data_IF_228736293399
#
_entry.id   IF_228736293399
#
_cell.length_a   1.000
_cell.length_b   1.000
_cell.length_c   1.000
_cell.angle_alpha   90.00
_cell.angle_beta   90.00
_cell.angle_gamma   90.00
#
_symmetry.space_group_name_H-M   'P 1'
#
loop_
_entity.id
_entity.type
_entity.pdbx_description
1 polymer ?
#
# COMPACT_ATOMS: atom_id res chain seq x y z
N UNK A 1 -41.92 -20.62 -14.24
CA UNK A 1 -40.85 -20.01 -14.00
C UNK A 1 -39.19 -20.42 -14.61
N UNK A 2 -38.29 -20.04 -14.21
CA UNK A 2 -36.92 -19.81 -14.88
C UNK A 2 -36.78 -21.36 -15.38
N UNK A 3 -36.46 -22.41 -14.26
CA UNK A 3 -36.52 -23.86 -14.49
C UNK A 3 -37.00 -24.42 -15.33
N UNK A 4 -38.38 -24.07 -15.38
CA UNK A 4 -39.56 -24.22 -16.22
C UNK A 4 -39.05 -24.13 -17.94
N UNK A 5 -38.77 -22.97 -17.94
CA UNK A 5 -38.27 -22.89 -19.17
C UNK A 5 -36.55 -23.25 -20.08
N UNK A 6 -35.94 -23.54 -18.81
CA UNK A 6 -34.87 -23.98 -19.09
C UNK A 6 -34.89 -25.28 -19.54
N UNK A 7 -35.96 -25.99 -19.00
CA UNK A 7 -36.15 -27.18 -18.97
C UNK A 7 -36.81 -27.42 -20.23
N UNK A 8 -37.13 -26.01 -21.16
CA UNK A 8 -38.19 -26.14 -22.48
C UNK A 8 -37.36 -25.92 -23.58
N UNK A 9 -36.18 -25.01 -23.19
CA UNK A 9 -35.71 -24.52 -23.91
C UNK A 9 -34.23 -25.60 -24.19
N UNK A 10 -33.73 -26.67 -23.22
CA UNK A 10 -33.17 -28.11 -23.20
C UNK A 10 -33.31 -28.72 -24.06
N UNK A 11 -34.95 -28.81 -23.93
CA UNK A 11 -35.45 -30.03 -25.28
C UNK A 11 -35.60 -29.53 -27.02
N UNK A 12 -35.24 -28.37 -27.18
CA UNK A 12 -34.76 -27.99 -28.39
C UNK A 12 -33.93 -28.54 -29.33
N UNK A 13 -33.91 -29.13 -30.31
CA UNK A 13 -32.91 -30.02 -30.63
C UNK A 13 -31.39 -29.24 -31.17
N UNK A 14 -31.81 -27.98 -31.38
CA UNK A 14 -30.45 -27.11 -31.58
C UNK A 14 -30.02 -26.08 -30.83
N UNK A 15 -30.54 -26.42 -29.78
CA UNK A 15 -30.40 -25.05 -28.29
C UNK A 15 -29.12 -24.91 -27.97
N UNK A 16 -27.88 -26.21 -28.21
CA UNK A 16 -26.49 -25.96 -27.94
C UNK A 16 -25.91 -25.20 -29.24
N UNK A 17 -26.29 -25.26 -30.41
CA UNK A 17 -26.11 -24.69 -31.76
C UNK A 17 -26.49 -23.12 -31.36
N UNK A 18 -27.37 -22.91 -31.13
CA UNK A 18 -28.19 -21.55 -30.84
C UNK A 18 -26.97 -20.78 -29.84
N UNK A 19 -26.61 -21.66 -28.62
CA UNK A 19 -26.13 -21.04 -27.53
C UNK A 19 -24.56 -20.65 -27.93
N UNK A 20 -24.08 -22.07 -28.79
CA UNK A 20 -22.63 -21.43 -29.55
C UNK A 20 -22.82 -20.54 -30.56
N UNK A 21 -23.96 -19.64 -31.37
CA UNK A 21 -23.89 -18.56 -32.39
C UNK A 21 -23.90 -17.64 -31.23
N UNK A 22 -24.62 -17.29 -30.46
CA UNK A 22 -24.81 -16.60 -29.52
C UNK A 22 -23.81 -16.07 -29.09
N UNK A 23 -22.72 -16.84 -28.18
CA UNK A 23 -21.54 -16.89 -27.56
C UNK A 23 -20.86 -15.63 -28.74
N UNK A 24 -21.10 -16.85 -29.90
CA UNK A 24 -19.86 -16.16 -30.99
C UNK A 24 -20.07 -14.80 -31.02
N UNK A 25 -21.19 -14.40 -31.45
CA UNK A 25 -22.00 -12.94 -31.48
C UNK A 25 -21.93 -11.96 -30.88
N UNK A 26 -21.81 -12.43 -29.18
CA UNK A 26 -21.50 -11.42 -28.31
C UNK A 26 -19.86 -11.42 -28.23
N UNK A 27 -18.94 -12.63 -28.68
CA UNK A 27 -17.53 -12.04 -28.69
C UNK A 27 -17.23 -11.03 -29.58
N UNK A 28 -17.73 -11.06 -31.28
CA UNK A 28 -17.37 -10.28 -32.20
C UNK A 28 -18.38 -8.84 -32.07
N UNK A 29 -18.97 -8.88 -31.72
CA UNK A 29 -19.60 -7.80 -31.76
C UNK A 29 -20.12 -6.73 -30.34
N UNK A 30 -19.93 -7.32 -29.64
CA UNK A 30 -19.62 -6.62 -27.71
C UNK A 30 -19.55 -5.19 -27.92
N UNK A 31 -18.59 -4.73 -28.55
CA UNK A 31 -17.96 -3.15 -28.62
C UNK A 31 -18.83 -2.62 -29.58
N UNK A 32 -19.91 -2.95 -30.24
CA UNK A 32 -20.58 -1.70 -31.06
C UNK A 32 -21.32 -1.54 -30.47
N UNK A 33 -21.85 0.00 -31.00
CA UNK A 33 -22.85 0.69 -30.25
C UNK A 33 -24.62 -0.07 -30.71
N UNK A 34 -24.67 -0.81 -31.38
CA UNK A 34 -25.99 -1.43 -31.90
C UNK A 34 -26.13 -2.37 -31.31
N UNK A 35 -25.15 -3.23 -31.02
CA UNK A 35 -25.08 -4.29 -30.28
C UNK A 35 -25.22 -4.39 -28.83
N UNK A 36 -24.52 -3.44 -27.86
CA UNK A 36 -24.88 -2.99 -26.66
C UNK A 36 -26.13 -2.14 -26.43
N UNK A 37 -26.65 -1.63 -27.31
CA UNK A 37 -27.98 -0.73 -27.05
C UNK A 37 -29.47 -2.17 -26.67
N UNK A 38 -28.83 -3.33 -28.17
CA UNK A 38 -29.98 -4.51 -28.14
C UNK A 38 -29.31 -5.28 -26.93
N UNK A 39 -28.40 -5.41 -26.40
CA UNK A 39 -28.19 -5.97 -25.12
C UNK A 39 -28.92 -5.37 -24.15
N UNK A 40 -29.00 -4.23 -23.58
CA UNK A 40 -29.52 -3.13 -22.81
C UNK A 40 -30.79 -3.30 -22.87
N UNK A 41 -31.38 -3.50 -23.92
CA UNK A 41 -32.83 -3.58 -23.96
C UNK A 41 -33.66 -4.86 -24.27
N UNK A 42 -32.72 -6.12 -24.21
CA UNK A 42 -33.30 -7.15 -23.78
C UNK A 42 -33.00 -7.58 -22.29
N UNK A 43 -31.94 -7.37 -21.57
CA UNK A 43 -32.10 -6.96 -20.17
C UNK A 43 -32.56 -6.74 -19.39
N UNK A 44 -33.09 -5.38 -20.00
CA UNK A 44 -35.04 -4.46 -19.73
C UNK A 44 -36.11 -5.32 -19.88
N UNK A 45 -36.29 -5.80 -20.76
CA UNK A 45 -36.98 -7.20 -21.13
C UNK A 45 -37.20 -8.17 -20.47
N UNK A 46 -35.96 -8.92 -20.39
CA UNK A 46 -35.69 -10.24 -19.29
C UNK A 46 -35.86 -9.88 -17.74
N UNK A 47 -35.47 -8.63 -17.33
CA UNK A 47 -35.43 -8.67 -15.51
C UNK A 47 -36.51 -8.86 -15.45
N UNK A 48 -38.31 -8.21 -15.83
CA UNK A 48 -39.51 -8.82 -15.05
C UNK A 48 -39.83 -9.73 -15.14
N UNK A 49 -39.53 -10.75 -16.23
CA UNK A 49 -39.64 -11.85 -15.95
C UNK A 49 -38.76 -13.14 -14.75
N UNK A 50 -37.97 -12.26 -14.71
CA UNK A 50 -37.27 -13.09 -13.34
C UNK A 50 -37.92 -13.15 -12.10
N UNK A 51 -38.79 -12.33 -11.92
CA UNK A 51 -39.59 -12.03 -10.79
C UNK A 51 -38.93 -12.30 -9.45
N UNK A 52 -37.60 -12.17 -8.94
CA UNK A 52 -36.50 -12.26 -8.65
C UNK A 52 -37.14 -12.32 -7.21
N UNK A 53 -38.08 -11.33 -6.29
CA UNK A 53 -38.63 -11.38 -5.24
C UNK A 53 -39.68 -12.46 -5.01
N UNK A 54 -40.52 -12.81 -5.56
CA UNK A 54 -41.08 -14.09 -5.59
C UNK A 54 -40.69 -15.33 -5.75
N UNK A 55 -39.19 -15.57 -6.22
CA UNK A 55 -38.71 -16.78 -6.15
C UNK A 55 -38.17 -16.74 -5.16
N UNK A 56 -37.45 -15.82 -4.42
CA UNK A 56 -37.09 -15.78 -3.08
C UNK A 56 -37.66 -16.14 -2.29
N UNK A 57 -38.82 -15.37 -2.01
CA UNK A 57 -40.23 -16.01 -0.72
C UNK A 57 -40.60 -17.13 -1.16
N UNK A 58 -40.65 -17.73 -1.90
CA UNK A 58 -41.34 -18.41 -2.27
C UNK A 58 -39.86 -20.19 -2.11
N UNK A 59 -38.63 -19.38 -2.14
CA UNK A 59 -37.68 -20.92 -1.93
C UNK A 59 -37.30 -20.41 -0.30
N UNK A 60 -37.51 -18.95 0.40
CA UNK A 60 -37.54 -19.21 2.02
C UNK A 60 -38.50 -19.84 2.50
N UNK A 61 -39.57 -19.34 2.20
CA UNK A 61 -41.09 -20.18 2.75
C UNK A 61 -41.34 -21.50 2.55
N UNK A 62 -40.57 -22.60 1.53
CA UNK A 62 -40.68 -24.18 1.48
C UNK A 62 -39.43 -24.69 2.33
N UNK A 63 -38.12 -23.86 2.54
CA UNK A 63 -37.29 -24.59 2.96
C UNK A 63 -36.42 -23.71 4.09
N UNK A 64 -37.65 -23.69 5.25
CA UNK A 64 -37.25 -23.62 6.50
C UNK A 64 -36.14 -23.71 7.66
N UNK A 65 -35.87 -25.15 6.92
CA UNK A 65 -33.95 -25.12 7.27
C UNK A 65 -33.05 -25.11 7.02
N UNK A 66 -33.24 -24.21 5.51
CA UNK A 66 -32.36 -23.67 5.10
C UNK A 66 -32.20 -22.25 6.11
N UNK A 67 -32.47 -21.69 6.53
CA UNK A 67 -32.38 -20.68 7.55
C UNK A 67 -30.83 -20.98 7.85
N UNK A 68 -30.53 -21.79 8.41
CA UNK A 68 -29.35 -21.62 9.08
C UNK A 68 -28.08 -22.00 7.70
N UNK A 69 -28.42 -22.28 6.68
CA UNK A 69 -27.81 -22.20 5.53
C UNK A 69 -28.09 -21.59 4.26
N UNK A 70 -28.00 -20.22 4.72
CA UNK A 70 -28.46 -19.30 3.80
C UNK A 70 -27.70 -19.39 2.13
N UNK A 71 -26.75 -19.89 2.69
CA UNK A 71 -25.22 -20.27 1.64
C UNK A 71 -25.74 -21.25 0.68
N UNK A 72 -26.73 -22.26 0.53
CA UNK A 72 -26.80 -23.21 -0.73
C UNK A 72 -28.03 -22.83 -1.23
N UNK A 73 -29.04 -21.86 -0.50
CA UNK A 73 -30.43 -21.23 -1.18
C UNK A 73 -30.26 -20.02 -2.63
N UNK A 74 -28.89 -19.53 -2.04
CA UNK A 74 -28.65 -18.39 -3.29
C UNK A 74 -27.84 -18.58 -3.99
N UNK A 75 -27.29 -20.01 -4.08
CA UNK A 75 -26.53 -20.77 -5.53
C UNK A 75 -27.78 -21.29 -5.77
N UNK A 76 -28.66 -21.75 -5.61
CA UNK A 76 -29.72 -22.47 -6.66
C UNK A 76 -30.13 -21.39 -6.99
N UNK A 77 -30.39 -20.39 -6.57
CA UNK A 77 -31.06 -19.13 -7.45
C UNK A 77 -30.30 -18.47 -8.56
N UNK A 78 -29.48 -18.23 -8.54
CA UNK A 78 -28.46 -17.14 -8.78
C UNK A 78 -27.44 -17.74 -9.76
N UNK A 79 -26.91 -19.18 -9.40
CA UNK A 79 -25.63 -19.76 -10.16
C UNK A 79 -26.87 -20.43 -11.27
N UNK A 80 -27.85 -20.67 -11.30
CA UNK A 80 -28.45 -21.57 -12.59
C UNK A 80 -29.12 -20.05 -13.58
N UNK A 81 -29.20 -19.27 -13.30
CA UNK A 81 -29.72 -17.92 -13.88
C UNK A 81 -28.26 -17.57 -14.82
N UNK A 82 -26.71 -17.51 -13.76
CA UNK A 82 -25.50 -17.02 -14.16
C UNK A 82 -24.73 -18.20 -15.13
N UNK A 83 -25.16 -19.11 -14.89
CA UNK A 83 -24.36 -20.26 -15.76
C UNK A 83 -25.15 -20.85 -17.20
N UNK A 84 -26.44 -19.70 -17.34
CA UNK A 84 -27.29 -19.87 -18.33
C UNK A 84 -26.43 -19.24 -19.27
N UNK A 85 -25.63 -19.93 -20.08
CA UNK A 85 -24.91 -19.13 -21.97
C UNK A 85 -26.00 -18.26 -22.29
N UNK A 86 -27.65 -18.33 -22.08
CA UNK A 86 -28.56 -17.69 -22.93
C UNK A 86 -28.47 -16.21 -22.06
N UNK A 87 -28.87 -16.41 -20.99
CA UNK A 87 -28.61 -15.78 -19.83
C UNK A 87 -27.57 -14.33 -19.78
N UNK A 88 -26.17 -15.35 -19.15
CA UNK A 88 -25.11 -14.48 -19.60
C UNK A 88 -24.57 -13.89 -20.55
N UNK A 89 -24.82 -14.21 -21.61
CA UNK A 89 -24.65 -13.77 -23.25
C UNK A 89 -25.69 -12.07 -22.99
N UNK A 90 -27.09 -12.08 -22.56
CA UNK A 90 -27.47 -10.81 -22.00
C UNK A 90 -26.59 -9.88 -20.91
N UNK A 91 -26.29 -10.81 -19.94
CA UNK A 91 -25.86 -10.23 -18.78
C UNK A 91 -24.40 -9.33 -19.17
N UNK A 92 -23.64 -10.10 -19.70
CA UNK A 92 -22.39 -9.82 -20.36
C UNK A 92 -22.39 -9.03 -21.09
N UNK A 93 -23.32 -7.75 -21.16
CA UNK A 93 -23.35 -6.74 -21.78
C UNK A 93 -22.05 -5.68 -21.60
N UNK A 94 -22.05 -4.57 -22.59
CA UNK A 94 -20.20 -4.55 -22.70
C UNK A 94 -19.81 -3.30 -20.94
N UNK A 95 -18.92 -3.51 -21.26
CA UNK A 95 -18.08 -3.29 -19.97
C UNK A 95 -17.88 -1.93 -19.76
N UNK A 96 -18.00 -0.80 -20.96
CA UNK A 96 -17.82 0.24 -21.38
C UNK A 96 -19.20 0.90 -22.65
N UNK A 97 -20.21 1.25 -22.16
CA UNK A 97 -21.52 1.66 -22.55
C UNK A 97 -20.87 3.26 -23.20
N UNK A 98 -20.71 3.51 -24.73
CA UNK A 98 -20.09 4.12 -25.07
C UNK A 98 -21.02 5.77 -25.02
N UNK A 99 -21.76 5.87 -24.10
CA UNK A 99 -22.46 7.12 -23.87
C UNK A 99 -23.61 7.00 -22.21
N UNK A 100 -24.00 8.17 -21.60
CA UNK A 100 -23.93 7.95 -20.35
C UNK A 100 -25.65 7.57 -20.49
N UNK A 101 -26.90 7.81 -21.23
CA UNK A 101 -28.01 7.63 -21.26
C UNK A 101 -27.87 5.86 -21.44
N UNK A 102 -27.24 5.42 -22.25
CA UNK A 102 -26.88 3.93 -22.54
C UNK A 102 -26.58 3.39 -21.02
N UNK A 103 -25.32 3.83 -20.43
CA UNK A 103 -24.67 3.20 -19.03
C UNK A 103 -25.85 3.54 -18.39
N UNK A 104 -26.46 4.55 -17.81
CA UNK A 104 -27.73 4.79 -17.06
C UNK A 104 -28.40 3.20 -17.51
N UNK A 105 -29.21 3.39 -18.46
CA UNK A 105 -30.18 2.17 -18.43
C UNK A 105 -29.28 0.80 -18.28
N UNK A 106 -27.81 0.81 -18.93
CA UNK A 106 -26.93 -0.96 -18.01
C UNK A 106 -27.17 -1.44 -16.95
N UNK A 107 -26.49 0.28 -15.86
CA UNK A 107 -26.08 -0.06 -14.62
C UNK A 107 -27.45 0.16 -13.80
N UNK A 108 -28.57 0.83 -14.37
CA UNK A 108 -30.07 0.05 -13.74
C UNK A 108 -30.24 -1.35 -13.55
N UNK A 109 -30.20 -1.83 -14.47
CA UNK A 109 -30.71 -3.29 -14.67
C UNK A 109 -29.58 -4.40 -13.87
N UNK A 110 -28.29 -3.68 -14.14
CA UNK A 110 -26.94 -4.40 -13.18
C UNK A 110 -27.03 -4.38 -11.95
N UNK A 111 -27.43 -3.38 -11.27
CA UNK A 111 -27.24 -2.80 -10.30
C UNK A 111 -29.03 -3.14 -9.59
N UNK A 112 -30.01 -3.54 -10.49
CA UNK A 112 -30.82 -4.42 -9.25
C UNK A 112 -30.58 -5.83 -9.31
N UNK A 113 -29.99 -6.41 -10.22
CA UNK A 113 -29.36 -7.71 -10.38
C UNK A 113 -28.30 -7.70 -9.20
N UNK A 114 -27.39 -7.19 -9.26
CA UNK A 114 -26.26 -7.27 -8.08
C UNK A 114 -27.04 -7.32 -6.49
N UNK A 115 -27.82 -5.71 -6.32
CA UNK A 115 -28.81 -5.93 -5.17
C UNK A 115 -29.56 -7.22 -4.63
N UNK A 116 -29.90 -8.00 -5.59
CA UNK A 116 -30.50 -9.07 -4.92
C UNK A 116 -29.47 -9.72 -4.64
N UNK A 117 -28.57 -10.28 -5.62
CA UNK A 117 -27.49 -11.19 -5.28
C UNK A 117 -26.42 -11.03 -3.51
N UNK A 118 -26.82 -9.53 -3.80
CA UNK A 118 -25.67 -9.09 -2.52
C UNK A 118 -26.82 -8.85 -1.04
N UNK A 119 -28.14 -9.29 -0.91
CA UNK A 119 -29.21 -9.09 -0.19
C UNK A 119 -29.04 -10.37 0.72
N UNK A 120 -28.27 -11.27 0.16
CA UNK A 120 -27.35 -12.74 0.50
C UNK A 120 -25.40 -12.38 1.18
N UNK A 121 -25.78 -11.18 2.09
CA UNK A 121 -24.47 -10.42 2.61
C UNK A 121 -23.63 -11.39 3.29
N UNK A 122 -23.84 -12.77 3.61
CA UNK A 122 -22.85 -13.54 4.78
C UNK A 122 -22.45 -15.03 4.29
N UNK A 123 -22.14 -14.58 2.85
CA UNK A 123 -21.13 -15.92 2.50
C UNK A 123 -20.26 -15.25 1.60
N UNK A 124 -19.04 -15.75 2.19
CA UNK A 124 -17.56 -15.45 1.01
C UNK A 124 -17.39 -16.13 -0.06
N UNK A 125 -18.21 -17.07 -0.14
CA UNK A 125 -18.52 -18.12 -1.60
C UNK A 125 -19.09 -17.95 -2.41
N UNK A 126 -20.16 -16.61 -2.31
CA UNK A 126 -20.90 -15.68 -3.15
C UNK A 126 -20.07 -14.52 -4.31
N UNK A 127 -18.78 -14.02 -3.60
CA UNK A 127 -18.14 -13.13 -4.42
C UNK A 127 -17.49 -13.65 -5.99
N UNK A 128 -17.85 -15.06 -5.97
CA UNK A 128 -17.33 -15.89 -7.42
C UNK A 128 -18.95 -15.32 -8.03
N UNK A 129 -20.12 -15.01 -7.50
CA UNK A 129 -20.87 -14.88 -8.88
C UNK A 129 -20.78 -13.59 -9.66
N UNK A 130 -21.18 -13.82 -10.30
CA UNK A 130 -20.66 -12.99 -11.93
C UNK A 130 -21.50 -12.01 -11.93
N UNK A 131 -22.53 -11.60 -11.15
CA UNK A 131 -23.09 -10.10 -11.63
C UNK A 131 -22.22 -8.87 -11.02
N UNK A 132 -20.94 -9.21 -11.61
CA UNK A 132 -19.91 -8.23 -11.33
C UNK A 132 -20.02 -6.50 -11.70
N UNK A 133 -20.66 -6.01 -11.13
CA UNK A 133 -20.23 -4.75 -11.33
C UNK A 133 -18.59 -4.13 -10.72
N UNK A 134 -18.37 -3.43 -11.89
CA UNK A 134 -16.75 -2.85 -11.28
C UNK A 134 -16.62 -1.67 -10.19
N UNK A 135 -15.85 -1.29 -9.88
CA UNK A 135 -15.30 -0.11 -9.01
C UNK A 135 -15.99 0.81 -9.93
N UNK A 136 -15.18 1.11 -11.09
CA UNK A 136 -15.93 2.31 -12.04
C UNK A 136 -16.93 2.38 -12.66
N UNK A 137 -17.96 1.21 -12.20
CA UNK A 137 -19.26 1.25 -12.60
C UNK A 137 -19.90 2.06 -11.86
N UNK A 138 -19.80 1.87 -10.16
CA UNK A 138 -19.73 2.59 -9.18
C UNK A 138 -19.67 3.78 -9.27
N UNK A 139 -18.44 4.24 -9.48
CA UNK A 139 -17.99 5.76 -9.67
C UNK A 139 -18.30 6.57 -10.93
N UNK A 140 -18.49 6.18 -11.80
CA UNK A 140 -19.42 6.53 -13.05
C UNK A 140 -20.92 6.67 -12.84
N UNK A 141 -21.97 5.62 -11.90
CA UNK A 141 -23.01 5.78 -11.74
C UNK A 141 -23.08 6.77 -10.49
N UNK A 142 -22.03 7.06 -9.38
CA UNK A 142 -22.09 8.11 -8.52
C UNK A 142 -22.01 9.51 -9.38
N UNK A 143 -20.90 9.60 -10.69
CA UNK A 143 -21.08 10.91 -11.25
C UNK A 143 -22.41 11.29 -11.87
N UNK A 144 -22.98 9.68 -12.67
CA UNK A 144 -23.93 10.66 -13.21
C UNK A 144 -25.51 10.57 -12.41
N UNK A 145 -24.94 10.59 -10.61
CA UNK A 145 -26.66 10.68 -9.47
C UNK A 145 -27.02 9.75 -9.60
N UNK A 146 -26.67 8.60 -10.27
CA UNK A 146 -27.39 7.47 -9.83
C UNK A 146 -27.80 6.68 -8.68
N UNK A 147 -26.40 6.56 -8.17
CA UNK A 147 -26.18 6.17 -6.33
C UNK A 147 -25.82 7.49 -5.83
N UNK A 148 -26.57 7.42 -4.63
CA UNK A 148 -25.83 8.79 -3.57
C UNK A 148 -24.17 8.24 -2.95
N UNK A 149 -23.73 9.02 -2.36
CA UNK A 149 -21.93 9.16 -1.51
C UNK A 149 -22.56 8.17 -0.76
N UNK A 150 -23.55 8.11 -0.26
CA UNK A 150 -23.52 6.85 1.30
C UNK A 150 -23.20 5.52 0.47
N UNK A 151 -23.85 5.08 -0.37
CA UNK A 151 -23.87 4.24 -1.22
C UNK A 151 -22.71 4.10 -1.58
N UNK A 152 -22.37 4.51 -1.93
CA UNK A 152 -20.45 4.74 -3.04
C UNK A 152 -19.66 3.86 -1.78
N UNK A 153 -19.50 4.76 -0.82
CA UNK A 153 -19.06 4.48 0.35
C UNK A 153 -19.00 3.17 0.87
N UNK A 154 -20.44 2.60 1.18
CA UNK A 154 -20.61 1.45 1.66
C UNK A 154 -20.14 0.34 0.64
N UNK A 155 -20.31 0.35 -0.59
CA UNK A 155 -19.97 -0.78 -2.05
C UNK A 155 -17.99 -0.70 -1.92
N UNK A 156 -17.54 0.67 -1.41
CA UNK A 156 -16.04 0.80 -1.48
C UNK A 156 -15.16 0.28 -0.34
N UNK A 157 -16.43 0.84 0.47
CA UNK A 157 -15.43 0.29 2.14
C UNK A 157 -16.10 -0.65 2.78
N UNK A 158 -17.35 -1.27 2.77
CA UNK A 158 -18.13 -1.99 3.64
C UNK A 158 -17.98 -3.63 3.22
N UNK A 159 -17.27 -4.12 2.15
CA UNK A 159 -16.50 -4.93 1.78
C UNK A 159 -15.62 -5.36 2.18
N UNK A 160 -15.14 -5.53 3.80
CA UNK A 160 -14.00 -6.28 4.20
C UNK A 160 -12.94 -7.11 3.68
N UNK A 161 -13.48 -7.96 2.74
CA UNK A 161 -13.11 -8.70 2.13
C UNK A 161 -12.93 -9.04 0.52
N UNK A 162 -12.79 -7.34 -0.11
CA UNK A 162 -11.96 -7.55 -1.24
C UNK A 162 -11.56 -5.85 -1.65
N UNK A 163 -10.13 -6.05 -1.21
CA UNK A 163 -9.13 -5.11 -0.59
C UNK A 163 -8.99 -4.52 -2.42
N UNK A 164 -9.16 -5.22 -3.59
CA UNK A 164 -9.26 -5.01 -4.62
C UNK A 164 -9.67 -3.97 -5.23
N UNK A 165 -11.06 -3.70 -4.62
CA UNK A 165 -11.52 -2.55 -4.83
C UNK A 165 -11.27 -1.08 -5.19
N UNK A 166 -10.67 -1.16 -3.40
CA UNK A 166 -10.35 0.71 -3.76
C UNK A 166 -8.44 0.53 -4.75
N UNK A 167 -7.67 -0.87 -4.59
CA UNK A 167 -6.53 -0.65 -5.14
C UNK A 167 -7.30 -0.63 -7.14
N UNK A 168 -8.24 -0.87 -7.46
CA UNK A 168 -8.58 -0.74 -8.58
C UNK A 168 -8.50 0.63 -8.89
N UNK A 169 -9.75 1.03 -7.94
CA UNK A 169 -9.89 2.81 -7.87
C UNK A 169 -8.41 3.90 -8.02
N UNK A 170 -7.73 3.11 -6.97
CA UNK A 170 -6.33 3.72 -6.89
C UNK A 170 -5.47 3.91 -8.29
N UNK A 171 -5.09 2.77 -8.43
CA UNK A 171 -4.41 1.99 -10.00
C UNK A 171 -5.03 2.87 -10.99
N UNK A 172 -6.67 2.36 -11.33
CA UNK A 172 -7.59 3.50 -12.73
C UNK A 172 -7.08 4.78 -12.60
N UNK A 173 -6.60 6.29 -11.33
CA UNK A 173 -6.34 7.04 -11.13
C UNK A 173 -4.67 7.20 -11.69
N UNK A 174 -3.71 6.33 -11.15
CA UNK A 174 -2.40 6.50 -11.85
C UNK A 174 -2.19 6.95 -13.42
N UNK A 175 -3.22 6.24 -14.12
CA UNK A 175 -3.61 5.78 -15.46
C UNK A 175 -3.72 6.64 -16.35
N UNK A 176 -4.91 7.73 -15.83
CA UNK A 176 -5.76 8.59 -16.91
C UNK A 176 -6.51 10.01 -15.72
N UNK A 177 -6.34 10.85 -16.36
CA UNK A 177 -6.31 12.35 -16.01
C UNK A 177 -7.58 12.17 -15.59
N UNK A 178 -8.68 11.83 -15.37
CA UNK A 178 -9.87 12.07 -15.21
C UNK A 178 -9.96 12.69 -13.76
N UNK A 179 -10.81 13.43 -13.93
CA UNK A 179 -10.62 14.79 -12.59
C UNK A 179 -11.37 14.20 -11.72
N UNK A 180 -12.65 13.31 -12.45
CA UNK A 180 -13.90 13.20 -11.80
C UNK A 180 -13.48 12.13 -10.65
N UNK A 181 -12.80 10.75 -11.11
CA UNK A 181 -12.55 9.98 -10.18
C UNK A 181 -11.39 10.06 -9.14
N UNK A 182 -10.58 11.06 -9.13
CA UNK A 182 -9.69 12.02 -8.74
C UNK A 182 -10.19 12.30 -7.05
N UNK A 183 -11.63 13.12 -7.80
CA UNK A 183 -12.27 13.61 -6.64
C UNK A 183 -13.05 12.53 -5.57
N UNK A 184 -13.74 11.39 -6.00
CA UNK A 184 -14.24 10.21 -5.52
C UNK A 184 -13.50 9.69 -4.63
N UNK A 185 -11.69 9.26 -5.28
CA UNK A 185 -11.14 8.46 -4.34
C UNK A 185 -10.45 9.13 -3.59
N UNK A 186 -10.21 10.90 -3.28
CA UNK A 186 -9.72 11.30 -2.44
C UNK A 186 -11.01 11.15 -1.61
N UNK A 187 -12.24 11.40 -1.83
CA UNK A 187 -13.21 11.47 -0.48
C UNK A 187 -13.18 9.99 0.02
N UNK A 188 -12.88 8.94 -0.79
CA UNK A 188 -13.20 7.81 0.01
C UNK A 188 -11.82 7.40 0.67
N UNK A 189 -10.81 8.35 0.46
CA UNK A 189 -9.27 7.46 1.49
C UNK A 189 -9.57 8.76 2.41
N UNK A 190 -9.82 10.04 2.25
CA UNK A 190 -10.42 11.00 3.71
C UNK A 190 -11.51 10.73 4.42
N UNK A 191 -12.19 9.51 3.89
CA UNK A 191 -13.24 8.71 4.57
C UNK A 191 -12.62 7.86 5.63
N UNK A 192 -11.67 6.97 4.97
CA UNK A 192 -10.83 5.91 5.59
C UNK A 192 -9.86 6.62 6.33
N UNK A 193 -9.36 7.53 6.55
CA UNK A 193 -8.63 8.14 7.51
C UNK A 193 -9.33 8.39 8.11
N UNK A 194 -10.36 9.72 7.73
CA UNK A 194 -11.42 10.21 9.22
C UNK A 194 -11.08 9.02 10.11
N UNK A 195 -11.83 7.82 9.83
CA UNK A 195 -12.57 6.96 10.90
C UNK A 195 -11.02 6.29 11.81
N UNK A 196 -10.12 6.05 10.49
CA UNK A 196 -9.16 5.30 11.14
C UNK A 196 -7.73 6.13 12.20
N UNK A 197 -8.13 7.27 11.84
CA UNK A 197 -7.06 8.01 12.86
C UNK A 197 -7.42 8.56 14.18
N UNK A 198 -9.22 8.34 14.21
CA UNK A 198 -9.83 8.39 15.47
C UNK A 198 -9.80 7.38 16.44
N UNK A 199 -9.97 6.22 15.62
CA UNK A 199 -10.03 5.00 16.27
C UNK A 199 -9.01 4.87 17.65
N UNK A 200 -9.62 3.81 18.78
CA UNK A 200 -9.26 3.69 19.89
C UNK A 200 -8.30 2.30 19.33
N UNK A 201 -8.36 1.84 20.80
CA UNK A 201 -7.56 0.51 20.14
C UNK A 201 -7.86 -1.02 19.40
N UNK A 202 -9.15 -0.77 19.36
CA UNK A 202 -9.89 -1.54 18.56
C UNK A 202 -10.02 -1.86 17.28
N UNK A 203 -9.96 -2.43 16.46
CA UNK A 203 -10.24 -2.45 14.91
C UNK A 203 -11.61 -2.04 14.50
N UNK A 204 -11.30 -1.21 13.40
CA UNK A 204 -12.80 -0.86 12.54
C UNK A 204 -13.14 -1.44 11.75
N UNK A 205 -13.83 -0.73 10.99
CA UNK A 205 -14.48 -1.79 9.54
C UNK A 205 -13.79 -1.40 8.10
N UNK A 206 -12.90 -0.07 8.57
CA UNK A 206 -12.13 0.28 6.97
C UNK A 206 -10.62 0.12 8.08
N UNK A 207 -10.22 -0.49 8.89
CA UNK A 207 -8.45 -1.09 9.48
C UNK A 207 -8.10 -1.63 8.24
N UNK A 208 -8.56 -2.72 7.46
CA UNK A 208 -7.89 -3.66 6.52
C UNK A 208 -7.64 -2.88 5.53
N UNK A 209 -8.75 -1.68 5.02
CA UNK A 209 -8.72 -0.85 3.72
C UNK A 209 -7.72 0.39 4.01
N UNK A 210 -7.28 0.57 5.48
CA UNK A 210 -6.15 1.46 5.64
C UNK A 210 -4.97 1.07 5.57
N UNK A 211 -4.58 -0.37 6.21
CA UNK A 211 -3.23 -0.80 5.92
C UNK A 211 -3.02 -1.19 4.12
N UNK A 212 -3.84 -1.38 3.37
CA UNK A 212 -3.55 -1.36 1.91
C UNK A 212 -3.78 -0.16 1.25
N UNK A 213 -3.67 1.36 1.82
CA UNK A 213 -3.32 2.30 1.20
C UNK A 213 -2.14 2.40 0.51
N UNK A 214 -1.67 2.56 -0.76
CA UNK A 214 -0.27 2.23 -0.54
C UNK A 214 -0.06 4.25 -1.00
N UNK A 215 -0.70 4.78 -1.37
CA UNK A 215 -0.70 6.43 -1.31
C UNK A 215 -1.47 6.95 -0.78
N UNK A 216 -1.20 8.33 0.26
CA UNK A 216 -2.04 8.98 0.52
C UNK A 216 -1.12 10.64 0.82
N UNK A 217 -1.76 11.64 0.64
CA UNK A 217 -1.30 12.86 -0.18
C UNK A 217 -1.49 13.94 1.09
N UNK A 218 -0.52 14.42 1.48
CA UNK A 218 -0.59 16.29 2.13
C UNK A 218 0.38 16.12 3.45
N UNK A 219 0.64 17.46 3.71
CA UNK A 219 1.31 17.60 4.92
C UNK A 219 0.49 17.28 5.80
N UNK A 220 -1.11 18.00 6.42
CA UNK A 220 -2.32 17.99 6.97
C UNK A 220 -2.48 16.17 7.52
N UNK A 221 -2.14 15.44 6.63
CA UNK A 221 -2.71 14.50 6.62
C UNK A 221 -0.83 13.56 7.30
N UNK A 222 0.02 14.19 7.02
CA UNK A 222 1.30 13.27 7.62
C UNK A 222 0.91 13.70 9.32
N UNK A 223 0.38 15.42 9.37
CA UNK A 223 0.35 16.14 11.15
C UNK A 223 -0.69 15.39 11.62
N UNK A 224 -1.83 14.77 11.13
CA UNK A 224 -2.45 13.88 11.70
C UNK A 224 -2.68 12.50 11.83
N UNK A 225 -1.52 11.66 11.06
CA UNK A 225 -0.98 10.33 11.23
C UNK A 225 -0.43 10.59 12.47
N UNK A 226 0.76 11.46 12.73
CA UNK A 226 1.56 11.78 13.47
C UNK A 226 0.88 12.51 15.05
N UNK A 227 -0.40 13.00 15.36
CA UNK A 227 -1.28 12.95 16.50
C UNK A 227 -1.92 11.78 16.80
N UNK A 228 -2.20 10.79 15.64
CA UNK A 228 -2.80 9.54 16.05
C UNK A 228 -1.95 8.92 16.76
N UNK A 229 -0.68 8.92 16.41
CA UNK A 229 0.66 8.16 17.41
C UNK A 229 0.41 8.33 18.18
N UNK A 230 0.39 9.77 18.86
CA UNK A 230 1.16 10.30 20.26
C UNK A 230 2.26 10.17 20.66
N UNK A 231 2.62 9.31 21.77
CA UNK A 231 4.00 8.88 22.13
C UNK A 231 4.79 7.66 21.39
N UNK A 232 3.86 7.02 20.72
CA UNK A 232 3.81 5.96 19.97
C UNK A 232 5.33 5.80 19.01
N UNK A 233 5.79 4.49 19.22
CA UNK A 233 6.95 4.40 18.36
C UNK A 233 6.33 3.59 16.89
N UNK A 234 7.12 4.44 15.94
CA UNK A 234 6.68 3.42 14.75
C UNK A 234 7.03 2.32 14.15
N UNK A 235 6.66 1.33 13.62
CA UNK A 235 6.93 -0.48 13.30
C UNK A 235 6.80 -0.62 11.75
N UNK A 236 8.31 -1.31 11.41
CA UNK A 236 8.58 -1.56 10.00
C UNK A 236 8.20 -2.78 9.77
N UNK A 237 8.10 -3.37 10.78
CA UNK A 237 7.16 -5.16 10.78
C UNK A 237 5.94 -5.06 10.68
N UNK A 238 5.18 -4.86 9.83
CA UNK A 238 3.28 -4.63 9.56
C UNK A 238 2.98 -6.49 9.53
N UNK A 239 4.14 -6.90 9.50
CA UNK A 239 3.26 -8.65 9.19
C UNK A 239 2.91 -8.95 10.59
N UNK A 240 3.89 -8.52 11.69
CA UNK A 240 3.45 -9.15 13.36
C UNK A 240 2.35 -7.70 13.68
N UNK A 241 2.34 -6.63 13.09
CA UNK A 241 1.75 -5.86 14.22
C UNK A 241 0.44 -5.26 12.95
N UNK A 242 -0.08 -6.51 11.75
CA UNK A 242 -1.57 -6.18 11.36
C UNK A 242 -2.64 -5.95 12.18
N UNK A 243 -3.27 -5.18 11.38
CA UNK A 243 -4.71 -4.37 12.46
C UNK A 243 -4.28 -3.78 13.37
N UNK A 244 -3.31 -3.86 14.25
CA UNK A 244 -3.21 -3.21 15.51
C UNK A 244 -2.77 -1.47 15.02
N UNK A 245 -3.44 -0.61 15.96
CA UNK A 245 -3.43 0.62 15.56
C UNK A 245 -1.99 1.47 15.57
N UNK A 246 -0.97 1.14 15.96
CA UNK A 246 0.29 1.34 15.80
C UNK A 246 0.79 0.86 14.49
N UNK A 247 0.21 -0.49 13.94
CA UNK A 247 0.86 -0.80 12.49
C UNK A 247 0.20 -0.19 11.30
N UNK A 248 -1.36 0.04 11.51
CA UNK A 248 -1.70 0.87 10.27
C UNK A 248 -1.29 2.03 10.76
N UNK A 249 -1.17 2.95 11.53
CA UNK A 249 -0.42 4.00 11.51
C UNK A 249 0.65 4.04 10.85
N UNK A 250 1.82 3.42 11.02
CA UNK A 250 3.05 3.16 10.43
C UNK A 250 2.66 2.73 8.82
N UNK A 251 1.94 2.14 8.48
CA UNK A 251 1.31 1.99 7.13
C UNK A 251 1.18 3.15 6.79
N UNK A 252 0.68 4.07 6.95
CA UNK A 252 -0.61 5.07 6.76
C UNK A 252 1.01 6.30 6.48
N UNK A 253 1.93 6.15 7.65
CA UNK A 253 2.65 7.02 7.69
C UNK A 253 3.96 6.42 6.35
N UNK A 254 4.65 5.51 5.96
CA UNK A 254 4.85 5.18 5.29
C UNK A 254 3.97 5.23 3.51
N UNK A 255 2.77 5.38 3.65
CA UNK A 255 2.43 5.62 2.22
C UNK A 255 2.21 7.24 2.06
N UNK A 256 2.49 8.12 3.13
CA UNK A 256 2.40 9.18 3.22
C UNK A 256 3.25 10.36 1.78
N UNK A 257 2.94 10.66 1.36
CA UNK A 257 3.63 11.72 0.62
C UNK A 257 3.37 13.10 0.37
N UNK A 258 4.48 13.79 0.09
CA UNK A 258 3.96 15.22 0.00
C UNK A 258 2.84 15.62 -1.23
N UNK A 259 1.74 16.52 -0.90
CA UNK A 259 1.16 16.95 -2.21
C UNK A 259 2.02 18.07 -2.93
N UNK A 260 1.73 17.95 -3.95
CA UNK A 260 2.58 18.96 -4.83
C UNK A 260 2.41 20.58 -4.56
N UNK A 261 1.36 20.72 -3.53
CA UNK A 261 1.33 22.15 -2.93
C UNK A 261 1.64 22.36 -1.74
N UNK A 262 2.03 21.12 -0.77
CA UNK A 262 3.35 21.40 0.07
C UNK A 262 4.26 21.69 0.21
N UNK A 263 4.61 22.90 0.96
CA UNK A 263 5.43 24.08 1.29
C UNK A 263 6.13 23.98 2.38
N UNK A 264 7.13 24.31 2.76
CA UNK A 264 7.95 24.28 4.35
C UNK A 264 7.42 24.96 5.45
N UNK A 265 6.87 25.86 5.16
CA UNK A 265 6.20 27.09 5.75
C UNK A 265 4.80 26.40 6.23
N UNK A 266 4.04 25.68 5.27
CA UNK A 266 2.72 25.22 5.61
C UNK A 266 2.77 23.70 6.79
N UNK A 267 3.67 23.27 6.28
CA UNK A 267 4.47 21.76 7.07
C UNK A 267 4.64 22.33 8.59
N UNK A 268 5.65 23.78 8.36
CA UNK A 268 5.70 24.23 10.03
C UNK A 268 4.79 24.63 10.82
N UNK A 269 3.61 25.21 9.92
CA UNK A 269 2.31 26.11 10.68
C UNK A 269 1.60 24.70 11.36
N UNK A 270 1.58 24.02 10.46
CA UNK A 270 0.53 22.48 10.51
C UNK A 270 1.17 21.97 11.95
N UNK A 271 2.54 21.84 12.02
CA UNK A 271 3.30 20.89 13.15
C UNK A 271 2.82 22.04 14.19
N UNK A 272 3.41 23.00 14.26
CA UNK A 272 3.09 24.00 15.44
C UNK A 272 2.01 23.80 16.19
N UNK A 273 0.74 24.30 15.21
CA UNK A 273 -0.74 24.35 15.69
C UNK A 273 -1.09 22.64 16.45
N UNK A 274 -0.43 21.47 15.89
CA UNK A 274 -0.18 20.53 16.43
C UNK A 274 0.42 20.16 17.41
N UNK A 275 0.87 20.75 17.72
CA UNK A 275 2.54 20.64 19.12
C UNK A 275 3.22 19.41 18.93
N UNK A 276 3.50 18.78 17.04
CA UNK A 276 4.31 18.29 16.73
C UNK A 276 5.78 18.94 16.96
N UNK A 277 6.63 18.08 17.62
CA UNK A 277 7.81 18.93 17.64
C UNK A 277 8.75 18.46 16.63
N UNK A 278 9.97 19.34 16.57
CA UNK A 278 10.81 18.91 15.10
C UNK A 278 11.30 17.19 15.51
N UNK A 279 12.19 17.18 16.42
CA UNK A 279 12.92 15.61 16.73
C UNK A 279 11.46 14.84 16.22
N UNK A 280 10.28 14.85 16.36
CA UNK A 280 9.10 13.90 15.80
C UNK A 280 8.63 14.30 14.48
N UNK A 281 9.13 14.87 13.75
CA UNK A 281 9.30 15.52 12.71
C UNK A 281 10.26 14.53 11.55
N UNK A 282 11.39 14.82 12.43
CA UNK A 282 12.54 13.82 11.63
C UNK A 282 12.58 12.45 11.98
N UNK A 283 11.73 12.16 13.37
CA UNK A 283 11.97 10.28 13.86
C UNK A 283 10.66 9.87 12.23
N UNK A 284 9.72 10.85 12.11
CA UNK A 284 8.77 10.48 10.92
C UNK A 284 9.28 11.03 9.35
N UNK A 285 10.51 11.81 8.88
CA UNK A 285 10.77 11.81 7.96
C UNK A 285 12.13 10.73 7.88
N UNK A 286 12.84 10.23 9.18
CA UNK A 286 14.00 8.84 9.03
C UNK A 286 12.89 8.16 8.76
N UNK A 287 11.64 7.68 9.13
CA UNK A 287 11.09 6.31 8.71
C UNK A 287 10.48 6.51 7.48
N UNK A 288 9.50 7.64 6.66
CA UNK A 288 9.23 7.97 5.72
C UNK A 288 9.90 9.06 4.64
N UNK A 289 11.33 8.27 4.38
CA UNK A 289 11.72 9.55 3.53
C UNK A 289 11.95 10.61 2.56
N UNK A 290 10.88 10.28 1.90
CA UNK A 290 9.92 11.38 1.07
C UNK A 290 9.83 12.65 1.57
N UNK A 291 9.74 12.65 2.99
CA UNK A 291 9.17 14.15 3.70
C UNK A 291 10.52 14.31 4.21
N UNK A 292 11.82 14.18 4.23
CA UNK A 292 13.16 14.91 4.55
C UNK A 292 13.76 16.23 3.98
N UNK A 293 13.17 16.67 2.87
CA UNK A 293 13.79 17.88 2.00
C UNK A 293 12.75 18.61 2.88
N UNK A 294 11.27 18.38 2.63
CA UNK A 294 10.57 19.29 3.01
C UNK A 294 10.64 19.63 4.79
N UNK A 295 11.36 18.38 5.40
CA UNK A 295 11.51 18.43 7.13
C UNK A 295 12.37 19.81 7.46
N UNK A 296 13.55 19.40 6.71
CA UNK A 296 14.58 20.11 6.76
C UNK A 296 14.67 21.57 6.61
N UNK A 297 13.58 22.24 5.47
CA UNK A 297 13.50 23.23 5.55
C UNK A 297 12.73 23.85 6.10
N UNK A 298 11.32 23.05 6.86
CA UNK A 298 10.40 23.69 7.87
C UNK A 298 11.43 23.27 8.99
N UNK A 299 12.26 22.52 9.49
CA UNK A 299 12.85 22.78 10.79
C UNK A 299 14.15 23.71 10.73
N UNK A 300 14.89 24.24 9.93
CA UNK A 300 15.80 24.62 9.18
C UNK A 300 16.95 23.83 9.93
N UNK A 301 16.93 22.88 9.53
CA UNK A 301 17.60 21.83 10.09
C UNK A 301 18.93 21.57 8.77
N UNK A 302 19.53 22.64 8.39
CA UNK A 302 20.43 22.16 7.29
C UNK A 302 21.57 20.90 8.05
N UNK A 303 21.25 20.23 6.30
CA UNK A 303 21.65 18.69 6.42
C UNK A 303 21.68 18.19 7.02
N UNK A 304 20.33 18.00 7.32
CA UNK A 304 19.17 16.70 8.08
C UNK A 304 19.40 15.83 6.39
N UNK A 305 18.72 15.97 5.47
CA UNK A 305 18.42 14.84 4.84
C UNK A 305 19.83 14.42 4.42
N UNK A 306 20.91 14.95 4.03
CA UNK A 306 22.27 14.16 4.04
C UNK A 306 22.55 13.79 4.52
N UNK A 307 22.74 13.48 6.56
CA UNK A 307 23.10 12.97 7.47
C UNK A 307 22.17 11.60 7.73
N UNK A 308 20.83 12.32 7.08
CA UNK A 308 19.51 10.61 6.93
C UNK A 308 20.06 9.85 6.09
N UNK A 309 20.07 10.30 4.54
CA UNK A 309 20.54 9.43 3.58
C UNK A 309 22.00 8.77 3.85
N UNK A 310 22.94 9.39 4.74
CA UNK A 310 24.01 8.41 4.69
C UNK A 310 23.61 7.26 5.52
N UNK A 311 22.90 7.31 6.78
CA UNK A 311 22.26 6.50 7.71
C UNK A 311 21.52 5.12 6.37
N UNK A 312 20.43 5.64 5.73
CA UNK A 312 19.98 5.08 4.99
C UNK A 312 20.57 4.41 3.96
N UNK A 313 22.05 4.86 3.36
CA UNK A 313 23.06 4.29 2.28
C UNK A 313 23.22 2.99 2.76
N UNK A 314 23.82 2.89 4.04
CA UNK A 314 24.19 1.62 5.15
C UNK A 314 23.41 1.06 5.11
N UNK A 315 22.26 0.90 4.59
CA UNK A 315 21.45 -0.21 5.31
C UNK A 315 21.17 -1.05 4.43
N UNK A 316 20.79 -2.72 4.51
CA UNK A 316 20.86 -3.77 3.23
C UNK A 316 19.50 -3.44 2.67
N UNK A 317 18.47 -2.65 2.69
CA UNK A 317 16.94 -3.00 1.45
C UNK A 317 17.64 -2.37 0.36
N UNK A 318 16.48 -2.63 -0.55
CA UNK A 318 16.16 -2.64 -1.72
C UNK A 318 15.85 -0.85 -2.03
N UNK A 319 16.81 -0.27 -2.36
CA UNK A 319 16.39 1.19 -3.27
C UNK A 319 15.93 1.33 -4.10
N UNK A 320 15.15 2.22 -4.59
CA UNK A 320 13.98 2.61 -5.75
C UNK A 320 15.50 3.58 -6.67
N UNK A 321 14.57 3.83 -8.08
CA UNK A 321 15.57 5.08 -8.78
C UNK A 321 15.58 6.17 -8.15
N UNK A 322 15.20 6.90 -7.28
CA UNK A 322 14.61 7.83 -6.76
C UNK A 322 16.01 8.37 -5.53
N UNK A 323 15.58 6.93 -4.50
CA UNK A 323 16.60 7.61 -3.72
C UNK A 323 17.70 7.07 -3.72
N UNK A 324 17.97 6.11 -5.09
CA UNK A 324 19.44 5.96 -5.33
C UNK A 324 20.32 7.32 -6.28
N UNK A 325 19.41 7.64 -6.98
CA UNK A 325 19.69 9.41 -7.58
C UNK A 325 19.85 10.49 -6.58
N UNK A 326 19.04 10.35 -5.41
CA UNK A 326 19.23 11.35 -4.27
C UNK A 326 21.20 10.74 -3.69
N UNK A 327 21.00 10.39 -3.31
CA UNK A 327 22.41 9.37 -2.59
C UNK A 327 23.51 9.72 -3.55
N UNK A 328 23.61 9.24 -4.60
CA UNK A 328 24.19 9.79 -5.82
C UNK A 328 24.59 11.24 -5.83
N UNK A 329 24.02 12.30 -5.18
CA UNK A 329 24.11 13.75 -5.15
C UNK A 329 25.22 13.86 -3.96
N UNK A 330 25.72 13.29 -3.14
CA UNK A 330 26.29 13.16 -1.97
C UNK A 330 27.55 12.12 -1.66
N UNK A 331 27.91 11.35 -2.87
CA UNK A 331 28.76 10.20 -2.71
C UNK A 331 28.86 9.62 -4.38
N UNK A 332 30.18 9.68 -4.63
CA UNK A 332 30.51 9.27 -6.05
C UNK A 332 30.67 7.66 -6.07
N UNK A 333 30.50 6.66 -4.95
CA UNK A 333 30.37 5.65 -3.87
C UNK A 333 28.57 4.66 -4.43
N UNK A 334 29.46 3.46 -5.00
CA UNK A 334 28.26 2.83 -5.95
C UNK A 334 27.15 2.33 -4.33
N UNK A 335 25.97 2.16 -4.54
CA UNK A 335 24.83 1.93 -3.90
C UNK A 335 25.31 0.37 -2.84
N UNK A 336 25.53 -0.21 -3.92
CA UNK A 336 25.69 -1.79 -3.74
C UNK A 336 27.27 -1.79 -2.92
N UNK A 337 28.15 -1.16 -3.03
CA UNK A 337 29.38 -0.87 -2.14
C UNK A 337 28.97 -0.41 -0.96
N UNK A 338 27.91 0.86 -0.83
CA UNK A 338 27.91 1.80 0.30
C UNK A 338 27.48 -0.01 1.13
N UNK A 339 26.47 -0.52 0.77
CA UNK A 339 25.40 -1.76 1.57
C UNK A 339 26.43 -2.88 1.85
N UNK A 340 27.72 -2.69 1.39
CA UNK A 340 28.73 -4.25 1.44
C UNK A 340 29.32 -3.16 2.22
N UNK A 341 29.91 -2.36 3.00
CA UNK A 341 30.08 -1.69 4.11
C UNK A 341 31.50 -1.01 3.32
N UNK A 342 31.56 -0.16 2.05
CA UNK A 342 32.24 1.01 1.89
C UNK A 342 31.85 2.63 2.91
N UNK A 343 32.65 3.30 2.63
CA UNK A 343 31.88 4.37 3.47
C UNK A 343 32.92 5.49 3.05
N UNK A 344 31.99 6.36 2.98
CA UNK A 344 32.59 7.73 2.66
C UNK A 344 32.59 8.97 3.69
N UNK A 345 34.31 9.07 4.17
CA UNK A 345 33.97 9.97 5.20
C UNK A 345 34.43 11.07 4.99
N UNK A 346 34.51 11.68 4.08
CA UNK A 346 34.18 13.27 3.78
C UNK A 346 32.68 13.53 3.42
N UNK A 347 31.96 12.60 2.77
CA UNK A 347 29.95 12.89 3.14
C UNK A 347 30.14 12.75 4.39
N UNK A 348 30.66 11.64 5.23
CA UNK A 348 29.98 11.75 6.40
C UNK A 348 30.45 12.99 7.15
N UNK A 349 31.35 13.44 7.32
CA UNK A 349 31.63 14.77 7.72
C UNK A 349 31.55 15.99 7.77
N UNK A 350 31.04 16.02 6.15
CA UNK A 350 30.19 17.51 5.79
C UNK A 350 28.99 17.36 6.12
N UNK A 351 28.70 16.34 6.07
CA UNK A 351 26.71 16.09 6.77
C UNK A 351 26.69 16.03 8.31
N UNK A 352 27.86 15.81 8.90
CA UNK A 352 27.67 15.74 10.50
C UNK A 352 28.17 17.16 10.69
N UNK A 353 28.48 18.34 9.99
CA UNK A 353 29.33 19.50 10.24
C UNK A 353 28.13 20.60 10.15
N UNK A 354 27.68 20.00 8.85
CA UNK A 354 26.48 20.97 8.25
C UNK A 354 25.32 20.76 9.28
N UNK A 355 24.63 19.64 9.97
CA UNK A 355 24.06 19.54 10.96
C UNK A 355 24.05 19.45 12.36
N UNK A 356 25.30 19.37 12.69
CA UNK A 356 25.58 19.92 13.64
C UNK A 356 25.67 18.89 14.78
N UNK A 357 26.25 18.78 16.07
CA UNK A 357 26.45 17.41 16.99
C UNK A 357 25.30 17.11 17.76
N UNK A 358 24.24 18.56 17.70
CA UNK A 358 23.16 17.62 19.14
C UNK A 358 22.09 16.97 18.06
N UNK A 359 21.93 18.14 16.84
CA UNK A 359 20.87 17.61 15.48
C UNK A 359 20.98 16.14 15.07
N UNK A 360 22.56 15.86 15.00
CA UNK A 360 23.13 14.56 14.64
C UNK A 360 22.60 13.23 15.30
N UNK A 361 22.70 13.58 16.43
CA UNK A 361 22.14 12.91 17.56
C UNK A 361 20.75 12.33 17.77
N UNK A 362 20.21 13.31 17.39
CA UNK A 362 18.26 13.10 17.03
C UNK A 362 18.61 11.95 15.85
N UNK A 363 18.75 12.55 14.64
CA UNK A 363 19.02 11.60 13.16
C UNK A 363 19.81 10.28 13.77
N UNK A 364 20.60 10.15 14.46
CA UNK A 364 21.37 8.54 15.09
C UNK A 364 20.27 7.86 15.61
N UNK A 365 19.72 8.21 16.69
CA UNK A 365 18.84 7.54 17.54
C UNK A 365 17.67 7.42 16.67
N UNK A 366 16.94 8.10 15.54
CA UNK A 366 16.08 7.90 14.64
C UNK A 366 16.28 6.91 13.99
N UNK A 367 17.74 6.74 13.67
CA UNK A 367 18.00 5.57 12.11
C UNK A 367 17.55 4.02 12.83
N UNK A 368 16.89 3.60 14.03
CA UNK A 368 16.16 2.45 14.14
C UNK A 368 14.81 2.44 13.75
N UNK A 369 14.57 3.77 13.09
CA UNK A 369 13.03 3.47 12.22
C UNK A 369 13.57 3.34 10.38
N UNK A 370 14.47 3.10 10.47
CA UNK A 370 15.64 2.86 8.61
C UNK A 370 14.89 1.81 8.34
N UNK A 371 15.40 0.40 8.99
CA UNK A 371 14.95 -0.83 8.20
C UNK A 371 14.27 -1.94 9.59
N UNK A 372 14.05 -2.97 8.91
CA UNK A 372 12.90 -4.00 9.87
C UNK A 372 13.88 -4.82 10.16
N UNK A 373 15.24 -5.07 10.05
CA UNK A 373 16.30 -5.65 10.92
C UNK A 373 17.54 -4.58 11.50
N UNK A 374 17.70 -5.03 12.25
CA UNK A 374 19.01 -4.35 12.92
C UNK A 374 20.16 -3.84 12.04
N UNK A 375 19.83 -3.49 11.09
CA UNK A 375 20.39 -3.23 10.16
C UNK A 375 21.54 -1.27 10.28
N UNK A 376 20.72 -0.86 10.87
CA UNK A 376 21.11 -0.02 10.99
C UNK A 376 22.20 0.57 12.15
N UNK A 377 22.42 -0.84 12.63
CA UNK A 377 23.57 -0.66 13.85
C UNK A 377 25.09 -0.83 13.30
N UNK A 378 25.11 -1.13 12.18
CA UNK A 378 26.48 -0.65 11.01
C UNK A 378 26.44 0.80 11.08
N UNK A 379 25.36 1.58 10.31
CA UNK A 379 25.43 2.54 10.23
C UNK A 379 26.23 3.75 11.32
N UNK A 380 25.70 3.06 12.57
CA UNK A 380 25.93 3.85 13.72
C UNK A 380 26.80 3.21 14.29
N UNK A 381 27.93 2.02 13.87
CA UNK A 381 28.91 2.13 14.74
C UNK A 381 30.03 2.46 13.30
N UNK A 382 29.88 3.01 12.14
CA UNK A 382 30.81 3.74 11.57
C UNK A 382 30.48 5.41 12.08
N UNK A 383 29.80 5.26 12.47
CA UNK A 383 29.47 7.08 12.89
C UNK A 383 30.33 7.70 14.46
N UNK A 384 30.37 6.20 14.97
CA UNK A 384 30.76 6.12 16.10
C UNK A 384 32.44 6.05 16.21
N UNK A 385 32.27 5.03 15.32
CA UNK A 385 34.05 4.84 14.94
C UNK A 385 34.93 6.26 14.07
N UNK A 386 34.44 7.12 13.11
CA UNK A 386 34.58 8.47 12.59
C UNK A 386 34.77 9.39 13.62
N UNK A 387 33.45 9.41 14.27
CA UNK A 387 34.06 10.83 15.65
C UNK A 387 34.42 10.59 16.29
N UNK A 388 35.47 9.05 16.29
CA UNK A 388 36.35 9.01 17.62
C UNK A 388 36.07 8.82 19.24
N UNK A 389 34.20 8.67 19.46
CA UNK A 389 33.70 7.41 20.24
C UNK A 389 34.13 6.23 20.35
N UNK A 390 35.22 5.51 19.58
CA UNK A 390 35.43 4.59 19.45
C UNK A 390 36.53 4.46 19.78
N UNK A 391 37.32 3.76 20.61
CA UNK A 391 38.93 3.16 20.89
C UNK A 391 39.16 2.19 20.39
N UNK A 392 40.25 2.54 19.53
CA UNK A 392 40.70 1.89 18.61
C UNK A 392 41.34 0.22 19.78
N UNK A 393 42.00 0.16 20.65
CA UNK A 393 42.19 -0.92 21.45
C UNK A 393 40.85 -1.56 21.93
N UNK A 394 39.54 -1.05 22.65
CA UNK A 394 38.51 -1.73 22.79
C UNK A 394 37.78 -2.46 21.19
N UNK A 395 37.76 -1.53 20.45
CA UNK A 395 37.45 -2.16 19.14
C UNK A 395 38.16 -3.67 18.76
N UNK A 396 39.51 -3.40 18.89
CA UNK A 396 40.31 -4.85 18.60
C UNK A 396 40.03 -6.04 19.62
N UNK A 397 39.62 -5.80 20.74
CA UNK A 397 39.41 -6.76 21.38
C UNK A 397 38.21 -7.61 21.48
N UNK A 398 36.76 -6.56 20.93
CA UNK A 398 35.56 -6.89 20.26
C UNK A 398 35.98 -7.87 19.03
N UNK A 399 36.31 -7.09 18.19
CA UNK A 399 36.59 -7.67 17.05
C UNK A 399 37.02 -8.82 17.16
N UNK A 400 38.20 -9.42 17.88
CA UNK A 400 38.70 -10.31 18.14
C UNK A 400 37.49 -11.57 19.11
N UNK A 401 36.54 -10.99 20.18
CA UNK A 401 36.30 -11.75 20.45
C UNK A 401 34.39 -12.35 19.98
N UNK A 402 34.27 -11.17 19.06
CA UNK A 402 32.96 -11.20 18.56
C UNK A 402 33.01 -11.87 16.93
N UNK A 403 33.73 -11.38 15.98
CA UNK A 403 34.33 -11.81 15.04
C UNK A 403 33.75 -11.53 13.79
N UNK A 404 33.10 -10.21 14.19
CA UNK A 404 31.78 -9.33 13.30
C UNK A 404 32.30 -8.34 12.36
N UNK A 405 31.89 -8.78 11.14
CA UNK A 405 32.00 -8.08 9.89
C UNK A 405 32.10 -6.13 10.10
N UNK A 406 31.05 -5.64 10.94
CA UNK A 406 30.58 -4.80 11.09
C UNK A 406 31.61 -3.64 11.94
N UNK A 407 32.16 -4.11 12.52
CA UNK A 407 32.99 -4.13 13.90
C UNK A 407 34.68 -4.10 13.23
N UNK A 408 35.03 -5.08 12.75
CA UNK A 408 36.14 -5.07 11.43
C UNK A 408 36.22 -3.88 10.23
N UNK A 409 35.19 -3.56 9.89
CA UNK A 409 35.05 -2.77 8.95
C UNK A 409 35.10 -0.96 9.71
N UNK A 410 34.32 -0.79 10.99
CA UNK A 410 34.44 0.02 11.68
C UNK A 410 36.08 0.36 12.38
N UNK A 411 36.51 -0.14 12.53
CA UNK A 411 37.97 -0.26 13.04
C UNK A 411 38.92 0.15 12.07
N UNK A 412 38.59 0.46 10.44
CA UNK A 412 39.45 0.98 9.89
C UNK A 412 38.70 2.53 9.83
N UNK A 413 38.06 3.49 10.28
CA UNK A 413 37.14 4.52 9.96
C UNK A 413 37.56 4.93 11.25
N UNK A 414 38.53 4.23 12.09
CA UNK A 414 38.49 5.48 13.51
C UNK A 414 39.72 6.69 13.66
N UNK A 415 39.67 7.63 13.61
CA UNK A 415 40.51 8.62 13.13
C UNK A 415 42.31 8.13 14.01
N UNK A 416 43.05 8.29 13.10
CA UNK A 416 44.35 7.92 13.24
C UNK A 416 44.83 9.23 14.74
N UNK A 417 46.19 8.31 15.75
CA UNK A 417 46.53 9.78 16.59
C UNK A 417 47.89 10.18 16.22
N UNK A 418 48.39 10.71 17.13
CA UNK A 418 49.64 11.87 16.43
C UNK A 418 50.97 10.52 15.97
N UNK A 419 50.73 9.52 15.91
CA UNK A 419 51.58 8.53 15.67
C UNK A 419 51.09 7.79 14.99
N UNK A 420 50.50 8.13 13.30
CA UNK A 420 49.90 8.22 12.22
C UNK A 420 50.41 7.08 11.76
N UNK A 421 51.31 6.98 11.29
CA UNK A 421 52.48 5.72 10.38
C UNK A 421 52.25 4.34 11.33
N UNK A 422 52.69 4.71 12.59
CA UNK A 422 53.10 3.51 13.31
C UNK A 422 51.92 2.93 13.69
N UNK A 423 50.78 3.64 14.27
CA UNK A 423 48.83 3.15 14.53
C UNK A 423 48.64 2.41 13.09
N UNK A 424 48.77 3.14 11.70
CA UNK A 424 48.38 2.35 10.78
C UNK A 424 49.19 1.30 10.20
N UNK A 425 50.32 1.23 10.30
CA UNK A 425 50.90 -0.05 10.18
C UNK A 425 50.31 -1.37 11.37
N UNK A 426 50.25 -0.74 12.08
CA UNK A 426 50.07 -1.78 13.58
C UNK A 426 48.30 -2.09 13.03
N UNK A 427 47.42 -1.04 12.67
CA UNK A 427 45.58 -1.87 12.07
C UNK A 427 46.44 -3.11 10.99
N UNK A 428 47.31 -2.28 10.17
CA UNK A 428 47.90 -3.45 9.03
C UNK A 428 47.83 -4.81 9.03
N UNK A 429 48.71 -4.89 10.29
CA UNK A 429 49.36 -6.23 10.43
C UNK A 429 48.13 -6.93 11.44
N UNK A 430 47.46 -6.44 11.94
CA UNK A 430 45.93 -7.01 12.91
C UNK A 430 45.30 -7.23 11.72
N UNK A 431 44.91 -6.94 10.69
CA UNK A 431 43.40 -6.84 9.74
C UNK A 431 44.46 -8.08 8.78
N UNK A 432 45.95 -8.20 8.55
CA UNK A 432 46.11 -9.24 7.68
C UNK A 432 46.66 -10.60 9.12
N UNK A 433 46.68 -10.51 10.15
CA UNK A 433 46.67 -11.62 10.69
C UNK A 433 45.01 -11.90 11.21
N UNK A 434 44.31 -11.16 11.04
CA UNK A 434 43.19 -11.25 11.28
C UNK A 434 42.08 -12.07 10.36
N UNK A 435 42.69 -12.03 8.91
CA UNK A 435 42.29 -12.34 6.99
C UNK A 435 42.90 -13.79 7.44
N UNK A 436 44.21 -13.97 8.14
CA UNK A 436 44.96 -15.25 8.12
C UNK A 436 43.85 -16.23 8.93
N UNK A 437 43.77 -15.75 9.87
CA UNK A 437 43.14 -16.63 10.71
C UNK A 437 42.05 -16.71 10.93
N UNK A 438 40.94 -16.02 9.75
CA UNK A 438 39.80 -16.17 9.57
C UNK A 438 38.97 -17.88 8.87
N UNK A 439 40.61 -17.83 7.97
CA UNK A 439 40.15 -19.45 7.51
C UNK A 439 39.89 -20.92 8.03
N UNK A 440 40.42 -20.32 9.06
CA UNK A 440 40.15 -21.61 10.11
C UNK A 440 38.61 -21.81 10.96
N UNK A 441 38.25 -20.78 10.81
CA UNK A 441 36.10 -20.29 11.25
C UNK A 441 35.48 -20.61 10.59
N UNK A 442 35.68 -21.20 9.37
CA UNK A 442 34.77 -21.63 7.79
C UNK A 442 33.64 -20.45 7.40
N UNK A 443 32.73 -20.17 6.31
CA UNK A 443 32.94 -19.40 5.46
C UNK A 443 31.94 -18.29 6.54
N UNK A 444 31.07 -18.86 7.31
CA UNK A 444 30.31 -17.99 7.70
C UNK A 444 30.95 -16.74 8.68
N UNK A 445 32.08 -16.91 9.15
CA UNK A 445 32.99 -16.34 9.47
C UNK A 445 34.65 -16.20 8.82
N UNK A 446 34.55 -16.14 7.84
CA UNK A 446 35.36 -15.49 6.83
C UNK A 446 34.25 -14.19 6.27
#
# INVERSE_FOLDING_TARGET
TYRGLQKSLRKLTYYRQIEDIIDGLAHEYRNEATYQQFSVNMLLQLLPLLNTKNIFRQYTNKHTWLRDKQEYGAREIVYPIHNNKFVRFWLDAPQHPINDALFTRYFTVRYQLYKLTNYMEHTPELEETDVYLQSMDFAHAWMLGLIPTEEIYRELMGRVNSPTRIKDITSALDERNHSLFHSLTQKVVNRILEIELQRGDSETQVTRLAEELHRVYGAETLIRILQAFGKDTFIRDSYNWRNTKRGVLSSLLHACYPSPDDDSDTLKSLASQADISHIRLVEAAMFAPQWLELTEKATGWKGLESAAYYFHAHTSECFDDKKKAIIARYTPIAIEDLQEGAFDIDWFKEAYKAIGKERFEVVYNAAKYISLSNTHTRARKFADAVNGKTKAADAKKEIIAKRNKDLLMSYGLIPLGRKADKELLERYQFLQKFLKESKEFGAQRQ
#
